data_IF_546862753053
#
_entry.id   IF_546862753053
#
_cell.length_a   1.000
_cell.length_b   1.000
_cell.length_c   1.000
_cell.angle_alpha   90.00
_cell.angle_beta   90.00
_cell.angle_gamma   90.00
#
_symmetry.space_group_name_H-M   'P 1'
#
loop_
_entity.id
_entity.type
_entity.pdbx_description
1 polymer ?
#
# COMPACT_ATOMS: atom_id res chain seq x y z
N UNK A 1 -25.83 -0.94 -1.29
CA UNK A 1 -24.66 -1.99 -0.11
C UNK A 1 -24.76 -2.17 0.79
N UNK A 2 -25.80 -1.19 1.54
CA UNK A 2 -25.99 -1.18 2.92
C UNK A 2 -27.20 -2.66 3.23
N UNK A 3 -28.53 -2.27 2.26
CA UNK A 3 -29.93 -3.22 2.17
C UNK A 3 -29.15 -5.06 1.72
N UNK A 4 -28.28 -4.82 1.17
CA UNK A 4 -27.55 -6.08 0.92
C UNK A 4 -26.42 -6.60 2.08
N UNK A 5 -26.34 -6.04 2.72
CA UNK A 5 -25.33 -6.75 3.87
C UNK A 5 -26.06 -6.46 5.50
N UNK A 6 -27.33 -6.94 5.66
CA UNK A 6 -27.71 -7.16 6.97
C UNK A 6 -26.82 -7.16 8.29
N UNK A 7 -25.60 -7.79 8.31
CA UNK A 7 -24.76 -7.34 9.43
C UNK A 7 -23.77 -6.31 9.68
N UNK A 8 -23.79 -5.51 8.56
CA UNK A 8 -23.82 -3.80 8.44
C UNK A 8 -24.71 -2.71 8.59
N UNK A 9 -25.87 -2.79 8.83
CA UNK A 9 -27.60 -2.31 8.62
C UNK A 9 -26.65 -1.26 9.82
N UNK A 10 -26.51 -1.65 10.99
CA UNK A 10 -25.82 -0.48 11.90
C UNK A 10 -24.47 0.05 11.82
N UNK A 11 -23.43 -0.16 10.95
CA UNK A 11 -21.97 0.35 10.67
C UNK A 11 -22.50 1.41 10.77
N UNK A 12 -21.03 2.17 11.23
CA UNK A 12 -21.17 3.56 10.40
C UNK A 12 -20.33 3.56 9.51
N UNK A 13 -20.36 4.56 8.49
CA UNK A 13 -19.61 4.61 7.20
C UNK A 13 -18.11 4.63 7.13
N UNK A 14 -17.37 4.94 7.89
CA UNK A 14 -16.08 4.74 8.72
C UNK A 14 -15.90 3.22 8.55
N UNK A 15 -16.58 2.54 9.32
CA UNK A 15 -16.55 0.90 9.36
C UNK A 15 -16.09 0.11 8.40
N UNK A 16 -17.89 0.63 7.51
CA UNK A 16 -18.59 0.07 6.26
C UNK A 16 -17.07 -0.09 5.40
N UNK A 17 -16.41 1.01 4.86
CA UNK A 17 -15.35 1.58 4.37
C UNK A 17 -14.46 0.92 4.24
N UNK A 18 -14.08 0.80 5.61
CA UNK A 18 -12.46 -0.20 5.69
C UNK A 18 -12.58 -1.32 5.94
N UNK A 19 -13.83 -2.18 6.11
CA UNK A 19 -13.71 -3.23 5.93
C UNK A 19 -13.85 -3.84 4.30
N UNK A 20 -14.67 -2.64 3.30
CA UNK A 20 -14.83 -3.06 2.10
C UNK A 20 -13.56 -2.69 1.74
N UNK A 21 -13.16 -1.97 1.96
CA UNK A 21 -11.60 -1.77 1.35
C UNK A 21 -10.12 -2.79 1.61
N UNK A 22 -10.59 -3.57 2.68
CA UNK A 22 -9.67 -4.88 2.77
C UNK A 22 -10.43 -5.76 2.44
N UNK A 23 -11.40 -6.34 2.53
CA UNK A 23 -12.33 -7.39 1.55
C UNK A 23 -11.89 -6.77 -0.07
N UNK A 24 -12.27 -5.71 -0.85
CA UNK A 24 -12.20 -5.52 -2.12
C UNK A 24 -10.45 -5.94 -3.02
N UNK A 25 -9.54 -5.77 -1.83
CA UNK A 25 -8.47 -5.70 -1.96
C UNK A 25 -7.39 -7.19 -1.32
N UNK A 26 -8.11 -8.12 -1.00
CA UNK A 26 -7.82 -9.67 -0.44
C UNK A 26 -7.24 -9.86 -2.18
N UNK A 27 -6.36 -10.96 -1.95
CA UNK A 27 -6.08 -11.85 -3.17
C UNK A 27 -7.67 -12.91 -3.44
N UNK A 28 -7.37 -13.23 -4.77
CA UNK A 28 -8.72 -14.12 -4.99
C UNK A 28 -7.84 -15.05 -5.30
N UNK A 29 -6.97 -16.17 -5.21
CA UNK A 29 -6.17 -17.55 -6.12
C UNK A 29 -4.99 -17.27 -4.77
N UNK A 30 -4.38 -18.49 -4.69
CA UNK A 30 -3.81 -18.98 -3.46
C UNK A 30 -2.29 -18.43 -3.83
N UNK A 31 -2.22 -17.76 -4.79
CA UNK A 31 -1.05 -17.50 -4.81
C UNK A 31 -0.54 -16.38 -3.71
N UNK A 32 -0.04 -16.26 -2.86
CA UNK A 32 0.82 -16.12 -1.48
C UNK A 32 2.19 -15.67 -2.08
N UNK A 33 2.49 -14.36 -1.67
CA UNK A 33 3.42 -13.49 -2.60
C UNK A 33 4.44 -14.26 -1.18
N UNK A 34 5.49 -14.34 -1.86
CA UNK A 34 7.00 -14.94 -0.92
C UNK A 34 7.75 -13.78 -0.58
N UNK A 35 7.19 -13.38 0.89
CA UNK A 35 7.84 -12.55 1.80
C UNK A 35 8.78 -12.60 1.92
N UNK A 36 9.47 -10.94 1.95
CA UNK A 36 11.30 -10.98 1.84
C UNK A 36 11.40 -11.31 3.25
N UNK A 37 12.85 -12.55 3.19
CA UNK A 37 13.17 -13.54 4.44
C UNK A 37 13.68 -12.47 5.76
N UNK A 38 13.88 -10.48 5.11
CA UNK A 38 14.33 -10.30 6.29
C UNK A 38 13.72 -8.57 6.14
N UNK A 39 13.29 -7.91 7.07
CA UNK A 39 12.50 -7.22 7.36
C UNK A 39 13.22 -5.92 7.19
N UNK A 40 12.88 -4.88 6.29
CA UNK A 40 13.91 -3.79 5.29
C UNK A 40 13.58 -2.68 6.40
N UNK A 41 14.30 -2.24 7.04
CA UNK A 41 14.78 -1.00 8.08
C UNK A 41 13.83 0.53 7.33
N UNK A 42 13.37 1.26 7.32
CA UNK A 42 12.81 2.66 7.76
C UNK A 42 13.99 3.35 6.84
N UNK A 43 15.37 3.40 7.78
CA UNK A 43 16.68 3.98 7.28
C UNK A 43 17.21 3.60 5.97
N UNK A 44 16.83 2.20 5.96
CA UNK A 44 17.70 1.60 4.47
C UNK A 44 16.16 2.23 3.43
N UNK A 45 14.97 2.44 3.28
CA UNK A 45 14.55 2.77 2.58
C UNK A 45 14.42 4.00 2.35
N UNK A 46 15.12 5.16 2.95
CA UNK A 46 15.26 6.45 3.56
C UNK A 46 16.36 6.46 1.93
N UNK A 47 17.55 5.72 2.64
CA UNK A 47 19.02 6.12 1.63
C UNK A 47 18.48 5.20 -0.24
N UNK A 48 17.68 4.09 -0.05
CA UNK A 48 17.66 4.06 -1.37
C UNK A 48 16.53 4.10 -2.50
N UNK A 49 15.78 4.73 -1.76
CA UNK A 49 14.04 5.40 -2.52
C UNK A 49 14.58 6.33 -3.47
N UNK A 50 15.23 7.72 -3.49
CA UNK A 50 15.80 8.56 -4.11
C UNK A 50 16.18 8.12 -5.49
N UNK A 51 17.05 7.00 -5.80
CA UNK A 51 17.89 6.67 -6.93
C UNK A 51 17.24 5.28 -7.23
N UNK A 52 15.79 5.27 -7.40
CA UNK A 52 15.44 3.76 -7.60
C UNK A 52 14.02 4.15 -8.08
N UNK A 53 13.43 3.17 -8.66
CA UNK A 53 12.29 3.01 -9.53
C UNK A 53 11.39 2.02 -8.49
N UNK A 54 10.76 1.86 -8.18
CA UNK A 54 9.37 0.66 -7.48
C UNK A 54 8.57 0.26 -8.44
N UNK A 55 8.20 -1.08 -8.42
CA UNK A 55 7.23 -1.53 -9.18
C UNK A 55 6.02 -2.34 -8.63
N UNK A 56 5.34 -2.26 -8.73
CA UNK A 56 4.04 -2.42 -8.19
C UNK A 56 3.67 -4.43 -8.28
N UNK A 57 3.46 -5.28 -7.45
CA UNK A 57 3.06 -6.31 -7.95
C UNK A 57 1.79 -6.64 -8.85
N UNK A 58 2.15 -7.20 -9.52
CA UNK A 58 0.67 -7.23 -10.53
C UNK A 58 -0.58 -7.72 -9.98
N UNK A 59 -0.02 -8.92 -8.87
CA UNK A 59 -1.05 -9.52 -8.40
C UNK A 59 -1.54 -8.63 -7.22
N UNK A 60 -0.90 -8.37 -6.42
CA UNK A 60 -1.37 -6.67 -5.64
C UNK A 60 -2.87 -6.19 -5.85
N UNK A 61 -3.56 -6.36 -5.44
CA UNK A 61 -4.53 -5.33 -5.37
C UNK A 61 -4.41 -3.83 -4.10
N UNK A 62 -4.63 -2.87 -5.20
CA UNK A 62 -4.41 -1.83 -4.32
C UNK A 62 -5.83 -0.48 -4.40
N UNK A 63 -6.12 -0.32 -2.57
CA UNK A 63 -7.72 0.92 -3.32
C UNK A 63 -6.70 1.97 -1.91
N UNK A 64 -7.21 2.98 -1.92
CA UNK A 64 -7.05 4.17 -0.98
C UNK A 64 -8.41 4.93 -0.56
N UNK A 65 -8.91 5.35 0.09
CA UNK A 65 -9.92 6.33 0.73
C UNK A 65 -9.49 7.69 1.32
N UNK A 66 -9.70 8.49 1.09
CA UNK A 66 -9.74 9.79 2.05
C UNK A 66 -10.10 9.78 4.17
N UNK A 67 -9.11 9.35 4.97
CA UNK A 67 -9.61 9.75 6.42
C UNK A 67 -9.12 10.98 6.84
N UNK A 68 -9.46 11.69 7.40
CA UNK A 68 -9.49 13.13 7.88
C UNK A 68 -8.73 13.80 6.53
N UNK A 69 -7.41 14.30 7.26
CA UNK A 69 -6.07 14.94 6.28
C UNK A 69 -5.35 14.16 6.01
N UNK A 70 -5.57 12.68 6.12
CA UNK A 70 -4.57 11.76 5.58
C UNK A 70 -5.60 10.89 4.96
N UNK A 71 -4.62 9.62 4.33
CA UNK A 71 -5.45 8.69 3.81
C UNK A 71 -5.26 7.40 4.79
N UNK A 72 -6.32 6.16 4.45
CA UNK A 72 -6.48 4.90 4.62
C UNK A 72 -5.91 3.93 3.13
N UNK A 73 -4.78 3.48 3.13
CA UNK A 73 -4.10 2.33 2.12
C UNK A 73 -4.59 0.76 2.02
N UNK A 74 -5.08 0.43 1.55
CA UNK A 74 -4.94 -0.47 1.49
C UNK A 74 -4.82 -1.59 0.42
N UNK A 75 -4.11 -2.57 0.74
CA UNK A 75 -3.37 -3.63 -0.14
C UNK A 75 -3.47 -5.27 0.37
N UNK A 76 -3.65 -5.78 -0.22
CA UNK A 76 -3.13 -7.15 -0.27
C UNK A 76 -4.47 -8.14 1.21
N UNK A 77 -5.55 -6.67 1.14
CA UNK A 77 -6.36 -6.98 2.40
C UNK A 77 -5.84 -6.25 3.88
N UNK A 78 -5.08 -6.21 3.79
CA UNK A 78 -4.35 -5.18 5.09
C UNK A 78 -4.52 -3.29 4.69
N UNK A 79 -4.43 -2.58 5.50
CA UNK A 79 -4.81 -1.37 5.53
C UNK A 79 -4.14 -0.35 7.03
N UNK A 80 -3.42 0.79 5.70
CA UNK A 80 -2.36 1.15 6.83
C UNK A 80 -3.05 2.54 6.30
N UNK A 81 -3.19 3.64 7.89
CA UNK A 81 -3.08 4.83 7.46
C UNK A 81 -1.42 5.53 7.18
N UNK A 82 -1.70 6.56 6.44
CA UNK A 82 -0.61 7.04 5.85
C UNK A 82 -0.77 8.66 5.09
N UNK A 83 -0.10 9.28 4.93
CA UNK A 83 -0.55 10.92 4.15
C UNK A 83 -1.10 10.72 2.72
N UNK A 84 -2.16 11.40 2.25
CA UNK A 84 -2.72 11.30 1.29
C UNK A 84 -1.96 11.25 0.15
N UNK A 85 -1.03 12.19 -0.02
CA UNK A 85 -0.17 12.35 -1.31
C UNK A 85 0.29 11.07 -1.79
N UNK A 86 1.35 10.15 -0.59
CA UNK A 86 1.34 8.68 -0.46
C UNK A 86 0.60 7.80 -0.95
N UNK A 87 -0.57 7.13 -0.42
CA UNK A 87 -1.59 6.79 -1.09
C UNK A 87 -2.17 6.70 -2.36
N UNK A 88 -2.51 8.43 -3.14
CA UNK A 88 -2.59 8.54 -4.66
C UNK A 88 -1.24 7.98 -5.07
N UNK A 89 0.21 8.48 -4.78
CA UNK A 89 1.16 7.83 -5.73
C UNK A 89 1.12 6.37 -5.53
N UNK A 90 1.07 5.56 -4.38
CA UNK A 90 1.28 4.57 -4.89
C UNK A 90 0.09 3.72 -5.67
N UNK A 91 -0.96 4.06 -5.73
CA UNK A 91 -1.77 3.28 -6.08
C UNK A 91 -2.19 4.04 -7.39
N UNK A 92 -1.67 5.49 -8.45
CA UNK A 92 -1.97 5.78 -9.25
C UNK A 92 -0.94 5.28 -10.48
N UNK A 93 0.01 3.92 -10.26
CA UNK A 93 0.76 3.87 -11.37
C UNK A 93 1.14 2.42 -11.24
N UNK A 94 1.73 1.49 -11.97
CA UNK A 94 2.60 0.19 -11.98
C UNK A 94 4.30 0.51 -11.27
N UNK A 95 4.78 1.54 -12.15
CA UNK A 95 5.82 2.12 -11.67
C UNK A 95 5.61 2.97 -10.92
N UNK A 96 6.21 3.35 -9.73
CA UNK A 96 6.53 4.99 -8.79
C UNK A 96 7.87 5.00 -8.78
N UNK A 97 8.09 6.25 -9.11
CA UNK A 97 9.86 6.79 -8.95
C UNK A 97 9.83 6.79 -7.51
N UNK A 98 11.04 6.53 -7.28
CA UNK A 98 11.79 6.57 -5.87
C UNK A 98 11.90 7.71 -5.30
N UNK A 99 12.30 8.83 -6.20
CA UNK A 99 12.35 10.25 -5.30
C UNK A 99 10.91 10.59 -5.06
N UNK A 100 10.27 10.96 -5.67
CA UNK A 100 8.85 11.40 -5.62
C UNK A 100 8.24 10.52 -4.59
N UNK A 101 8.22 9.57 -4.57
CA UNK A 101 7.77 8.27 -3.43
C UNK A 101 8.63 8.72 -1.74
N UNK A 102 9.55 9.23 -1.61
CA UNK A 102 10.49 9.42 -0.65
C UNK A 102 10.11 10.75 -0.07
N UNK A 103 9.45 11.89 -0.88
CA UNK A 103 9.14 13.16 -0.45
C UNK A 103 7.55 12.65 -0.10
N UNK A 104 6.75 11.88 -0.83
CA UNK A 104 4.70 11.73 -0.43
C UNK A 104 5.28 10.93 1.19
N UNK A 105 6.71 10.18 1.47
CA UNK A 105 7.01 9.91 2.71
C UNK A 105 6.90 10.66 3.93
N UNK A 106 6.21 11.82 4.22
CA UNK A 106 5.80 12.70 4.65
C UNK A 106 6.08 12.99 6.51
N UNK A 107 5.67 11.61 6.74
CA UNK A 107 5.56 10.93 8.24
C UNK A 107 6.21 9.55 8.49
N UNK A 108 6.20 9.31 9.81
CA UNK A 108 6.27 7.80 10.02
C UNK A 108 5.44 6.86 9.95
N UNK A 109 4.22 7.46 9.50
CA UNK A 109 3.35 6.14 9.12
C UNK A 109 3.73 5.68 7.68
N UNK A 110 3.90 6.45 6.59
CA UNK A 110 4.70 6.41 5.61
C UNK A 110 5.60 5.43 5.43
N UNK A 111 6.35 6.10 6.13
CA UNK A 111 7.60 4.58 5.95
C UNK A 111 7.52 3.35 6.43
N UNK A 112 6.38 3.35 7.93
CA UNK A 112 6.08 2.15 7.96
C UNK A 112 5.27 1.24 7.01
N UNK A 113 4.33 1.69 6.28
CA UNK A 113 3.50 1.33 5.08
C UNK A 113 4.14 0.35 4.09
N UNK A 114 5.15 1.56 3.70
CA UNK A 114 6.36 1.38 3.08
C UNK A 114 7.17 -0.07 3.42
N UNK A 115 7.63 -0.16 4.31
CA UNK A 115 8.56 -1.10 4.53
C UNK A 115 7.47 -2.34 4.53
N UNK A 116 6.32 -2.49 4.88
CA UNK A 116 5.76 -3.62 5.02
C UNK A 116 5.13 -3.75 3.70
N UNK A 117 4.57 -3.15 2.69
CA UNK A 117 4.95 -3.54 1.54
C UNK A 117 5.75 -3.79 0.49
N UNK A 118 6.97 -3.34 1.10
CA UNK A 118 8.32 -4.19 0.28
C UNK A 118 8.67 -5.15 0.68
N UNK A 119 8.11 -5.48 1.88
CA UNK A 119 8.64 -6.89 3.05
C UNK A 119 7.44 -7.72 2.59
N UNK A 120 6.21 -7.35 2.41
CA UNK A 120 5.70 -8.63 1.51
C UNK A 120 5.34 -8.19 0.46
N UNK A 121 6.30 -8.10 -0.18
CA UNK A 121 6.64 -7.96 -1.70
C UNK A 121 5.46 -7.31 -2.89
N UNK A 122 4.71 -6.79 -2.54
CA UNK A 122 3.58 -5.65 -2.80
C UNK A 122 4.74 -4.63 -3.53
N UNK A 123 5.52 -4.26 -3.22
CA UNK A 123 6.47 -3.11 -4.02
C UNK A 123 7.41 -3.58 -3.98
N UNK A 124 8.36 -3.54 -5.57
CA UNK A 124 9.56 -4.26 -5.63
C UNK A 124 10.68 -3.41 -6.24
N UNK A 125 11.57 -2.99 -6.24
CA UNK A 125 12.44 -2.35 -6.42
C UNK A 125 13.19 -3.05 -8.03
N UNK A 126 13.20 -2.58 -8.77
CA UNK A 126 13.09 -2.17 -10.54
C UNK A 126 14.46 -2.35 -10.23
N UNK A 127 15.19 -3.98 -10.32
CA UNK A 127 16.97 -3.94 -10.91
C UNK A 127 17.15 -3.51 -11.95
N UNK A 128 18.09 -2.56 -12.25
CA UNK A 128 18.72 -2.03 -13.36
C UNK A 128 19.19 -3.69 -14.11
N UNK A 129 18.77 -3.18 -15.10
CA UNK A 129 19.31 -4.48 -16.46
C UNK A 129 20.43 -4.22 -16.78
N UNK A 130 21.35 -4.87 -16.23
CA UNK A 130 23.03 -4.68 -16.77
C UNK A 130 22.55 -5.00 -18.11
N UNK A 131 23.10 -3.73 -18.95
CA UNK A 131 24.13 -3.79 -20.21
C UNK A 131 25.15 -4.50 -20.31
#
# INVERSE_FOLDING_TARGET
MRAALPHFAQADEATLAHWFGRFITRYRSAQIIATARRSTAPSELQRRLPESTLMRNPFSRYAWRRAGRGAELFVAGEAWPCPLAFARLVCASRDVDGATLARACTDARAWTALAALVDGGHLQFLRRRRR
#
